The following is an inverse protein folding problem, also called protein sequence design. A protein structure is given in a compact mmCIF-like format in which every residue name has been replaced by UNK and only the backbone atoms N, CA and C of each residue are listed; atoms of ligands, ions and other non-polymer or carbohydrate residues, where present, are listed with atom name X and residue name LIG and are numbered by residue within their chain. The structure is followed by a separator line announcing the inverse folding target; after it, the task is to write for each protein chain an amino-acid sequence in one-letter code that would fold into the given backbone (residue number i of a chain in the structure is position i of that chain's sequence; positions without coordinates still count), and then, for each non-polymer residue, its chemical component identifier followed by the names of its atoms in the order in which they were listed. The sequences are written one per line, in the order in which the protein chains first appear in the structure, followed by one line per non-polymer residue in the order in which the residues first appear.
data_IF_694426430788
#
_entry.id   IF_694426430788
#
_cell.length_a   1.000
_cell.length_b   1.000
_cell.length_c   1.000
_cell.angle_alpha   90.00
_cell.angle_beta   90.00
_cell.angle_gamma   90.00
#
_symmetry.space_group_name_H-M   'P 1'
#
loop_
_entity.id
_entity.type
_entity.pdbx_description
1 polymer ?
#
# COMPACT_ATOMS: atom_id res chain seq x y z
N UNK A 1 7.50 -7.96 7.12
CA UNK A 1 7.19 -7.67 7.96
C UNK A 1 8.20 -8.11 9.42
N UNK A 2 7.41 -9.17 9.78
CA UNK A 2 7.97 -10.00 10.83
C UNK A 2 9.51 -10.49 10.45
N UNK A 3 9.67 -10.81 9.26
CA UNK A 3 10.96 -11.56 9.22
C UNK A 3 12.15 -10.00 9.13
N UNK A 4 11.40 -8.90 8.61
CA UNK A 4 12.31 -7.91 8.17
C UNK A 4 12.46 -7.12 9.87
N UNK A 5 11.54 -7.12 10.56
CA UNK A 5 11.95 -7.17 12.22
C UNK A 5 13.28 -7.80 12.86
N UNK A 6 12.97 -9.88 12.76
CA UNK A 6 13.70 -10.83 13.07
C UNK A 6 15.15 -10.44 13.10
N UNK A 7 15.73 -9.94 11.19
CA UNK A 7 16.90 -9.98 10.79
C UNK A 7 16.92 -7.81 10.98
N UNK A 8 16.69 -7.09 11.42
CA UNK A 8 16.93 -5.88 11.90
C UNK A 8 16.91 -5.55 10.54
N UNK A 9 16.72 -5.63 9.49
CA UNK A 9 16.14 -5.02 8.43
C UNK A 9 15.34 -3.69 7.66
N UNK A 10 16.01 -3.06 7.34
CA UNK A 10 15.51 -1.31 7.63
C UNK A 10 14.55 -1.39 6.53
N UNK A 11 13.22 -0.36 7.07
CA UNK A 11 12.30 -0.61 6.25
C UNK A 11 11.64 0.85 6.55
N UNK A 12 11.48 1.33 5.27
CA UNK A 12 10.61 3.02 5.12
C UNK A 12 8.97 2.64 4.64
N UNK A 13 8.24 3.81 5.24
CA UNK A 13 6.67 3.22 4.97
C UNK A 13 6.58 4.66 4.29
N UNK A 14 5.79 4.67 3.66
CA UNK A 14 4.91 5.68 2.58
C UNK A 14 3.71 5.37 2.58
N UNK A 15 2.46 5.90 2.93
CA UNK A 15 0.77 6.56 2.69
C UNK A 15 0.36 6.31 3.68
N UNK A 16 -0.65 5.90 3.88
CA UNK A 16 -1.88 5.90 4.87
C UNK A 16 -2.12 7.56 5.34
N UNK A 17 -2.92 7.60 5.97
CA UNK A 17 -3.30 8.95 6.92
C UNK A 17 -2.15 9.11 7.91
N UNK A 18 -2.05 10.42 8.34
CA UNK A 18 -0.50 10.64 9.71
C UNK A 18 -0.99 9.58 10.35
N UNK A 19 -2.59 9.26 10.92
CA UNK A 19 -2.57 8.74 12.33
C UNK A 19 -2.83 7.02 11.88
N UNK A 20 -3.15 7.00 10.97
CA UNK A 20 -3.03 5.10 10.20
C UNK A 20 -1.00 4.76 10.46
N UNK A 21 -0.59 5.67 9.59
CA UNK A 21 0.56 5.55 9.64
C UNK A 21 1.58 5.60 10.68
N UNK A 22 1.50 6.44 11.67
CA UNK A 22 1.82 6.29 12.76
C UNK A 22 1.71 5.39 13.59
N UNK A 23 0.36 4.78 14.04
CA UNK A 23 -0.28 3.42 14.37
C UNK A 23 0.21 2.23 13.89
N UNK A 24 0.63 2.56 12.67
CA UNK A 24 1.05 1.47 11.96
C UNK A 24 2.68 1.09 12.30
N UNK A 25 3.42 2.43 12.28
CA UNK A 25 4.89 2.35 12.97
C UNK A 25 4.88 1.88 14.16
N UNK A 26 4.01 2.25 15.21
CA UNK A 26 4.23 1.98 16.84
C UNK A 26 3.22 0.49 16.84
N UNK A 27 2.51 0.13 16.18
CA UNK A 27 2.17 -1.76 16.16
C UNK A 27 3.48 -2.43 15.80
N UNK A 28 4.23 -2.23 14.39
CA UNK A 28 5.33 -2.99 14.01
C UNK A 28 6.41 -2.98 14.25
N UNK A 29 6.47 -1.98 15.43
CA UNK A 29 7.79 -2.23 16.39
C UNK A 29 7.25 -2.60 17.57
N UNK A 30 6.04 -2.69 18.08
CA UNK A 30 6.02 -3.58 19.00
C UNK A 30 6.10 -4.79 18.91
N UNK A 31 5.14 -5.28 17.61
CA UNK A 31 4.64 -6.78 17.63
C UNK A 31 5.69 -7.53 17.04
N UNK A 32 6.90 -6.72 16.01
CA UNK A 32 7.96 -7.38 15.15
C UNK A 32 9.31 -6.72 15.19
N UNK A 33 9.42 -5.65 16.14
CA UNK A 33 10.78 -5.08 16.46
C UNK A 33 11.04 -4.40 15.34
N UNK A 34 10.40 -4.32 14.43
CA UNK A 34 10.83 -3.51 13.03
C UNK A 34 11.77 -2.55 12.62
N UNK A 35 12.81 -2.50 12.27
CA UNK A 35 13.83 -1.42 11.83
C UNK A 35 12.90 -0.32 11.15
N UNK A 36 11.93 0.56 11.77
CA UNK A 36 11.55 1.36 10.80
C UNK A 36 12.67 2.85 10.62
N UNK A 37 13.47 2.88 9.51
CA UNK A 37 14.02 3.97 9.66
C UNK A 37 13.66 5.43 8.87
N UNK A 38 12.38 5.30 8.50
CA UNK A 38 11.72 6.69 8.12
C UNK A 38 10.03 6.10 8.00
N UNK A 39 9.41 7.25 7.73
CA UNK A 39 7.67 7.20 7.22
C UNK A 39 7.13 8.37 6.99
N UNK A 40 6.85 8.47 6.16
CA UNK A 40 6.10 9.36 5.27
C UNK A 40 5.01 9.50 4.80
N UNK A 41 3.49 10.20 5.45
CA UNK A 41 1.91 9.67 5.35
C UNK A 41 2.21 9.90 3.65
N UNK A 42 0.81 9.80 2.81
CA UNK A 42 0.36 9.87 1.76
C UNK A 42 -0.11 11.11 1.31
N UNK A 43 -0.19 12.29 1.97
CA UNK A 43 -0.61 13.66 1.84
C UNK A 43 0.15 14.48 1.51
N UNK A 44 1.34 14.49 0.76
CA UNK A 44 3.01 15.40 0.67
C UNK A 44 1.92 15.82 -1.09
N UNK A 45 2.70 17.10 -1.18
CA UNK A 45 2.39 17.69 -2.53
C UNK A 45 3.78 17.29 -3.36
N UNK A 46 3.28 17.40 -4.58
CA UNK A 46 4.44 17.21 -5.84
C UNK A 46 5.72 17.94 -5.81
N UNK A 47 5.45 18.71 -5.13
CA UNK A 47 7.08 19.44 -4.86
C UNK A 47 7.83 19.19 -4.02
N UNK A 48 7.52 17.99 -2.77
CA UNK A 48 8.18 17.70 -2.12
C UNK A 48 8.72 16.19 -1.97
N UNK A 49 8.23 15.65 -3.40
CA UNK A 49 8.70 14.10 -3.95
C UNK A 49 9.87 13.63 -4.10
N UNK A 50 10.91 15.09 -4.59
CA UNK A 50 12.27 14.78 -4.73
C UNK A 50 12.96 14.51 -3.07
N UNK A 51 12.53 15.57 -2.29
CA UNK A 51 13.31 15.35 -1.14
C UNK A 51 12.15 13.94 -0.22
N UNK A 52 11.26 13.61 -0.46
CA UNK A 52 10.90 11.99 -0.34
C UNK A 52 11.91 11.14 -0.34
N UNK A 53 12.45 11.11 -1.45
CA UNK A 53 12.93 10.31 -2.51
C UNK A 53 14.59 10.37 -1.87
N UNK A 54 14.99 11.64 -2.02
CA UNK A 54 16.44 11.65 -0.74
C UNK A 54 16.08 10.99 0.44
N UNK A 55 15.28 11.43 1.10
CA UNK A 55 15.03 10.60 2.72
C UNK A 55 14.79 9.52 2.38
N UNK A 56 14.54 8.85 1.42
CA UNK A 56 14.45 7.26 1.74
C UNK A 56 15.62 6.99 0.96
N UNK A 57 16.64 7.36 0.66
CA UNK A 57 17.96 6.76 -0.08
C UNK A 57 18.62 7.23 1.12
N UNK A 58 18.75 8.25 1.26
CA UNK A 58 19.47 8.16 2.93
C UNK A 58 19.37 7.96 3.77
N UNK A 59 18.21 7.30 4.35
CA UNK A 59 17.39 6.52 5.57
C UNK A 59 18.34 4.72 5.13
N UNK A 60 18.69 5.02 4.17
CA UNK A 60 19.26 3.14 3.90
C UNK A 60 17.91 2.04 3.82
N UNK A 61 16.58 2.60 3.39
CA UNK A 61 15.83 1.27 3.67
C UNK A 61 15.85 0.68 2.46
N UNK A 62 16.00 -0.50 2.79
CA UNK A 62 16.41 -2.40 1.88
C UNK A 62 14.60 -2.40 1.41
N UNK A 63 13.82 -2.31 2.36
CA UNK A 63 12.11 -2.04 1.88
C UNK A 63 11.60 -0.50 1.98
N UNK A 64 11.13 -0.38 0.99
CA UNK A 64 10.14 0.96 0.93
C UNK A 64 8.35 0.22 0.71
N UNK A 65 7.35 0.23 1.71
CA UNK A 65 6.13 -0.42 1.33
C UNK A 65 5.42 1.49 0.87
N UNK A 66 4.39 1.41 0.17
CA UNK A 66 3.93 2.21 -0.14
C UNK A 66 2.51 1.85 -0.39
N UNK A 67 1.53 2.84 0.67
CA UNK A 67 0.15 2.75 0.92
C UNK A 67 -0.76 3.91 0.61
N UNK A 68 -0.76 4.02 -0.59
CA UNK A 68 -1.32 5.08 -1.88
C UNK A 68 -2.42 4.78 -2.92
N UNK A 69 -2.61 3.40 -2.80
CA UNK A 69 -3.11 2.88 -3.75
C UNK A 69 -3.14 3.37 -4.95
N UNK A 70 -3.61 2.41 -6.08
CA UNK A 70 -3.46 2.67 -7.30
C UNK A 70 -3.92 3.75 -8.14
N UNK A 71 -3.60 4.16 -9.43
CA UNK A 71 -2.39 4.10 -9.78
C UNK A 71 -1.19 5.13 -9.28
N UNK A 72 -1.55 5.94 -7.90
CA UNK A 72 -0.12 6.62 -7.43
C UNK A 72 0.93 5.76 -6.66
N UNK A 73 0.41 4.51 -6.36
CA UNK A 73 1.58 4.19 -5.84
C UNK A 73 2.95 3.71 -6.72
N UNK A 74 2.19 2.87 -7.66
CA UNK A 74 3.12 2.47 -8.85
C UNK A 74 3.86 3.47 -9.78
N UNK A 75 3.36 4.64 -10.03
CA UNK A 75 3.84 5.77 -10.04
C UNK A 75 4.81 6.07 -9.25
N UNK A 76 5.36 6.54 -7.88
CA UNK A 76 5.70 6.53 -6.87
C UNK A 76 7.00 5.66 -6.80
N UNK A 77 6.51 4.58 -6.41
CA UNK A 77 7.52 3.48 -6.58
C UNK A 77 8.51 3.39 -7.74
N UNK A 78 7.86 3.59 -8.62
CA UNK A 78 8.79 3.90 -10.29
C UNK A 78 9.64 4.68 -10.04
N UNK A 79 9.11 5.94 -9.70
CA UNK A 79 9.76 7.44 -9.77
C UNK A 79 10.82 7.38 -8.57
N UNK A 80 10.29 6.97 -7.76
CA UNK A 80 11.83 6.66 -6.13
C UNK A 80 12.66 5.76 -6.69
N UNK A 81 12.42 4.74 -7.53
CA UNK A 81 13.24 3.57 -7.53
C UNK A 81 14.67 4.48 -8.59
N UNK A 82 14.23 5.11 -9.51
CA UNK A 82 15.18 5.77 -10.58
C UNK A 82 16.10 6.29 -9.41
N UNK A 83 15.57 6.84 -8.49
CA UNK A 83 16.62 7.64 -7.51
C UNK A 83 17.33 6.59 -6.33
N UNK A 84 16.84 5.52 -6.30
CA UNK A 84 17.22 5.14 -5.29
C UNK A 84 17.07 3.31 -5.26
N UNK A 85 17.87 2.70 -6.33
CA UNK A 85 17.35 0.98 -7.39
C UNK A 85 17.35 0.34 -6.02
N UNK A 86 18.02 0.17 -4.83
CA UNK A 86 18.97 -0.65 -4.18
C UNK A 86 17.75 -1.38 -3.54
N UNK A 87 16.55 -0.57 -3.04
CA UNK A 87 15.44 -1.07 -2.45
C UNK A 87 14.22 -1.98 -2.68
N UNK A 88 13.56 -2.77 -2.23
CA UNK A 88 12.48 -3.83 -2.50
C UNK A 88 11.42 -2.52 -2.39
N UNK A 89 10.91 -2.23 -3.51
CA UNK A 89 9.86 -1.17 -3.56
C UNK A 89 8.63 -2.45 -3.53
N UNK A 90 7.07 -2.15 -2.57
CA UNK A 90 6.09 -2.79 -2.13
C UNK A 90 4.71 -1.67 -2.17
N UNK A 91 4.39 -2.34 -3.02
CA UNK A 91 2.42 -1.31 -3.13
C UNK A 91 2.15 -2.48 -2.14
N UNK A 92 1.38 -1.77 -1.09
CA UNK A 92 0.56 -2.51 0.15
C UNK A 92 -0.76 -1.40 0.62
N UNK A 93 -1.45 -0.99 -0.77
CA UNK A 93 -2.34 -0.60 -0.77
C UNK A 93 -3.03 -0.09 0.73
N UNK A 94 -4.65 -0.39 0.96
CA UNK A 94 -4.67 -0.15 2.15
C UNK A 94 -4.61 -1.07 3.31
N UNK A 95 -3.48 -1.91 3.14
CA UNK A 95 -3.31 -2.82 4.12
C UNK A 95 -2.98 -2.09 5.15
N UNK A 96 -2.41 -0.90 5.74
CA UNK A 96 -1.96 -0.30 6.58
C UNK A 96 -3.38 0.24 7.55
N UNK A 97 -4.70 0.16 7.09
CA UNK A 97 -5.98 0.20 7.37
C UNK A 97 -6.05 -0.74 7.99
N UNK A 98 -5.80 -1.93 6.98
CA UNK A 98 -6.48 -3.10 7.79
C UNK A 98 -5.71 -3.40 9.18
N UNK A 99 -4.00 -3.28 8.86
CA UNK A 99 -3.78 -3.83 10.10
C UNK A 99 -3.47 -2.65 11.05
N UNK A 100 -4.37 -1.74 11.21
CA UNK A 100 -4.71 -0.79 12.49
C UNK A 100 -5.64 -0.68 12.88
N UNK A 101 -6.55 -2.03 12.36
CA UNK A 101 -7.87 -2.03 12.48
C UNK A 101 -9.21 -0.76 12.15
N UNK A 102 -8.72 0.09 11.34
CA UNK A 102 -9.64 1.07 10.68
C UNK A 102 -10.62 0.58 9.84
N UNK A 103 -10.23 -0.51 9.06
CA UNK A 103 -10.90 -1.18 8.17
C UNK A 103 -10.80 -2.73 8.21
N UNK A 104 -12.54 -3.08 8.46
CA UNK A 104 -12.03 -4.76 8.54
C UNK A 104 -11.84 -5.48 6.96
N UNK A 105 -11.63 -6.50 7.58
CA UNK A 105 -11.18 -7.15 5.89
C UNK A 105 -12.38 -8.17 5.88
N UNK A 106 -12.74 -8.53 5.02
CA UNK A 106 -14.01 -9.45 4.54
C UNK A 106 -13.96 -10.78 5.35
N UNK A 107 -15.11 -11.45 5.50
CA UNK A 107 -14.99 -12.67 6.59
C UNK A 107 -14.14 -13.46 5.66
N UNK A 108 -13.30 -14.68 6.66
CA UNK A 108 -12.75 -15.69 5.73
C UNK A 108 -13.76 -16.62 4.48
N UNK A 109 -14.97 -16.44 4.87
CA UNK A 109 -16.30 -16.98 3.84
C UNK A 109 -15.67 -16.79 2.31
N UNK A 110 -15.75 -14.99 2.33
CA UNK A 110 -15.94 -13.98 1.24
C UNK A 110 -14.52 -14.13 0.53
N UNK A 111 -13.69 -14.25 1.26
CA UNK A 111 -12.50 -14.52 0.74
C UNK A 111 -12.02 -15.81 0.23
N UNK A 112 -12.02 -16.72 0.60
CA UNK A 112 -12.34 -17.81 0.35
C UNK A 112 -13.31 -18.12 -1.31
N UNK A 113 -13.88 -17.63 -0.93
CA UNK A 113 -14.66 -17.66 -2.16
C UNK A 113 -14.34 -16.92 -3.34
N UNK A 114 -13.02 -15.69 -3.28
CA UNK A 114 -12.79 -14.98 -4.28
C UNK A 114 -13.47 -13.98 -4.26
N UNK A 115 -14.42 -13.40 -3.54
CA UNK A 115 -15.76 -12.70 -3.63
C UNK A 115 -15.52 -11.05 -2.45
N UNK A 116 -14.15 -11.39 -2.14
CA UNK A 116 -14.03 -10.39 -1.56
C UNK A 116 -14.35 -9.00 -2.25
N UNK A 117 -14.26 -8.65 -3.10
CA UNK A 117 -14.65 -7.70 -4.45
C UNK A 117 -15.90 -7.08 -3.88
N UNK A 118 -17.00 -8.08 -3.68
CA UNK A 118 -18.58 -8.43 -3.53
C UNK A 118 -19.16 -8.09 -2.13
N UNK A 119 -18.20 -8.60 -1.14
CA UNK A 119 -18.33 -7.72 0.55
C UNK A 119 -17.86 -6.33 0.67
N UNK A 120 -16.94 -5.83 -0.46
CA UNK A 120 -16.36 -4.65 0.10
C UNK A 120 -17.40 -3.73 -0.95
N UNK A 121 -18.25 -4.29 -1.99
CA UNK A 121 -19.35 -3.03 -3.09
C UNK A 121 -20.26 -3.01 -1.83
N UNK A 122 -21.09 -4.38 -1.28
CA UNK A 122 -22.19 -4.24 -0.03
C UNK A 122 -21.99 -3.35 0.84
N UNK A 123 -20.72 -3.58 1.01
CA UNK A 123 -20.00 -2.60 2.81
C UNK A 123 -20.01 -0.64 1.89
N UNK A 124 -19.55 -0.85 0.72
CA UNK A 124 -19.25 0.53 0.41
C UNK A 124 -20.07 0.54 -1.12
N UNK A 125 -21.00 1.03 -0.99
CA UNK A 125 -21.64 1.05 -2.46
C UNK A 125 -21.46 1.97 -3.17
N UNK A 126 -20.52 3.45 -2.52
CA UNK A 126 -19.94 4.34 -3.38
C UNK A 126 -19.33 3.33 -4.57
N UNK A 127 -18.38 2.04 -4.16
CA UNK A 127 -18.04 1.28 -5.13
C UNK A 127 -17.85 1.23 -6.64
N UNK A 128 -19.45 1.05 -6.75
CA UNK A 128 -20.01 0.55 -7.85
C UNK A 128 -19.76 0.85 -9.05
N UNK A 129 -18.76 2.27 -9.42
CA UNK A 129 -18.32 3.02 -10.31
C UNK A 129 -17.34 2.37 -10.98
N UNK A 130 -16.29 1.68 -9.97
CA UNK A 130 -15.33 0.95 -10.57
C UNK A 130 -15.94 -0.73 -10.99
N UNK A 131 -16.78 -1.17 -10.73
CA UNK A 131 -17.64 -2.20 -11.40
C UNK A 131 -17.96 -2.38 -12.67
N UNK A 132 -18.70 -0.83 -12.61
CA UNK A 132 -19.00 -0.43 -14.56
C UNK A 132 -18.06 -1.15 -15.33
N UNK A 133 -16.72 -0.92 -15.07
CA UNK A 133 -15.41 -1.51 -15.42
C UNK A 133 -15.46 -2.72 -16.15
N UNK A 134 -15.84 -3.26 -15.39
CA UNK A 134 -16.15 -4.88 -15.24
C UNK A 134 -16.70 -5.29 -16.51
N UNK A 135 -18.25 -4.59 -16.66
CA UNK A 135 -18.73 -5.04 -17.76
C UNK A 135 -18.42 -4.21 -19.16
N UNK A 136 -17.22 -3.69 -19.33
CA UNK A 136 -16.18 -3.14 -20.42
C UNK A 136 -15.25 -4.04 -20.93
N UNK A 137 -14.90 -4.95 -19.33
CA UNK A 137 -13.71 -5.98 -19.39
C UNK A 137 -14.96 -7.33 -20.07
N UNK A 138 -15.43 -7.78 -19.72
CA UNK A 138 -16.25 -8.71 -20.20
C UNK A 138 -16.47 -8.39 -21.57
N UNK A 139 -17.18 -7.14 -21.89
CA UNK A 139 -17.22 -7.12 -23.63
C UNK A 139 -15.78 -7.35 -24.46
N UNK A 140 -14.68 -6.84 -23.64
CA UNK A 140 -13.55 -7.23 -24.39
C UNK A 140 -12.97 -8.07 -24.72
N UNK A 141 -13.32 -9.35 -23.67
CA UNK A 141 -13.36 -10.45 -23.30
C UNK A 141 -14.22 -11.66 -24.31
N UNK A 142 -15.62 -11.70 -24.36
CA UNK A 142 -16.05 -11.85 -25.36
C UNK A 142 -15.86 -11.53 -26.47
N UNK A 143 -15.40 -10.33 -27.07
CA UNK A 143 -15.46 -9.70 -28.73
C UNK A 143 -13.87 -10.40 -28.87
N UNK A 144 -13.55 -10.51 -28.04
CA UNK A 144 -11.89 -11.02 -28.56
C UNK A 144 -10.80 -10.20 -28.50
N UNK A 145 -11.39 -8.89 -28.19
CA UNK A 145 -10.38 -7.80 -28.19
C UNK A 145 -9.38 -7.53 -26.82
N UNK A 146 -9.17 -8.32 -26.35
CA UNK A 146 -8.31 -8.46 -25.12
C UNK A 146 -6.64 -8.36 -25.34
#
# INVERSE_FOLDING_TARGET
MERAGAQGTPVFLIGGKPEVLAQTCTQLRQRWNVNIVGSQDGYFSADHRQALFERVRDSGACIVTVAMGSPRQEILMRDCRQVYPQALYMGVGGTYDVFTGHVHRAPRFWQNMGLEWFYRLLSQPSRIKRQIRLLRYLRWYYTGQL
#
